data_IF_759768011121
#
_entry.id   IF_759768011121
#
_cell.length_a   1.000
_cell.length_b   1.000
_cell.length_c   1.000
_cell.angle_alpha   90.00
_cell.angle_beta   90.00
_cell.angle_gamma   90.00
#
_symmetry.space_group_name_H-M   'P 1'
#
loop_
_entity.id
_entity.type
_entity.pdbx_description
1 polymer ?
#
# COMPACT_ATOMS: atom_id res chain seq x y z
N UNK A 1 -54.13 -2.29 -6.29
CA UNK A 1 -55.70 -1.53 -6.00
C UNK A 1 -54.84 -0.17 -5.24
N UNK A 2 -54.21 0.98 -6.20
CA UNK A 2 -55.11 2.32 -5.96
C UNK A 2 -54.36 3.08 -4.50
N UNK A 3 -54.03 4.15 -4.21
CA UNK A 3 -54.22 5.57 -4.62
C UNK A 3 -52.89 6.42 -4.21
N UNK A 4 -51.99 6.92 -4.68
CA UNK A 4 -52.34 8.13 -6.18
C UNK A 4 -53.15 9.38 -4.91
N UNK A 5 -52.28 10.23 -4.37
CA UNK A 5 -52.27 11.65 -4.63
C UNK A 5 -51.47 12.55 -3.55
N UNK A 6 -50.51 13.40 -4.13
CA UNK A 6 -51.02 15.00 -5.05
C UNK A 6 -51.13 15.82 -3.91
N UNK A 7 -49.86 16.75 -4.44
CA UNK A 7 -49.46 18.04 -4.47
C UNK A 7 -49.47 18.90 -3.24
N UNK A 8 -48.66 20.06 -3.19
CA UNK A 8 -48.89 21.51 -3.64
C UNK A 8 -47.73 21.99 -3.18
N UNK A 9 -47.02 23.15 -4.03
CA UNK A 9 -46.03 24.05 -3.90
C UNK A 9 -46.41 24.95 -3.17
N UNK A 10 -45.53 26.26 -2.39
CA UNK A 10 -45.74 27.23 -1.91
C UNK A 10 -44.57 28.35 -2.21
N UNK A 11 -44.68 28.85 -3.32
CA UNK A 11 -43.52 30.15 -3.40
C UNK A 11 -44.01 31.34 -2.47
N UNK A 12 -43.23 32.06 -1.85
CA UNK A 12 -43.40 33.09 -1.45
C UNK A 12 -42.00 33.70 -1.55
N UNK A 13 -42.37 35.18 -2.43
CA UNK A 13 -40.98 35.62 -2.70
C UNK A 13 -40.89 36.94 -1.86
N UNK A 14 -40.20 37.31 -0.97
CA UNK A 14 -39.53 38.37 -0.31
C UNK A 14 -38.76 39.32 -0.73
N UNK A 15 -39.56 40.74 -1.02
CA UNK A 15 -38.67 41.83 -1.22
C UNK A 15 -37.43 42.26 -0.36
N UNK A 16 -36.76 42.56 -1.43
CA UNK A 16 -34.93 43.39 -0.71
C UNK A 16 -35.14 44.43 -0.37
N UNK A 17 -35.37 45.35 0.87
CA UNK A 17 -35.24 46.85 0.89
C UNK A 17 -33.70 46.69 0.90
N UNK A 18 -33.55 47.78 -0.18
CA UNK A 18 -32.08 48.73 -0.42
C UNK A 18 -31.85 49.65 0.36
N UNK A 19 -30.61 49.84 1.38
CA UNK A 19 -30.38 50.59 2.37
C UNK A 19 -29.19 51.18 2.04
N UNK A 20 -29.32 52.33 1.24
CA UNK A 20 -28.24 52.64 0.27
C UNK A 20 -27.36 53.71 2.00
N UNK A 21 -26.07 53.45 2.51
CA UNK A 21 -25.58 54.13 3.19
C UNK A 21 -24.38 54.72 2.53
N UNK A 22 -24.36 55.82 1.54
CA UNK A 22 -23.09 55.93 0.84
C UNK A 22 -22.11 56.83 2.22
N UNK A 23 -21.23 56.21 2.89
CA UNK A 23 -19.60 56.74 3.37
C UNK A 23 -18.74 56.88 2.42
N UNK A 24 -18.48 57.88 1.96
CA UNK A 24 -17.48 58.24 1.44
C UNK A 24 -15.72 57.97 2.39
N UNK A 25 -15.07 57.25 1.58
CA UNK A 25 -14.17 57.10 2.20
C UNK A 25 -12.94 57.86 1.21
N UNK A 26 -12.24 58.32 2.01
CA UNK A 26 -11.21 59.01 1.30
C UNK A 26 -9.74 58.20 1.20
N UNK A 27 -9.83 57.85 0.33
CA UNK A 27 -8.54 57.01 -0.17
C UNK A 27 -7.34 57.77 -0.11
N UNK A 28 -6.66 57.47 0.77
CA UNK A 28 -4.96 58.45 0.92
C UNK A 28 -4.14 57.31 -0.05
N UNK A 29 -3.64 57.03 -1.10
CA UNK A 29 -2.95 57.16 -1.91
C UNK A 29 -1.38 57.24 -1.43
N UNK A 30 -0.82 55.74 -0.91
CA UNK A 30 0.31 55.75 -0.47
C UNK A 30 1.31 55.96 -2.05
N UNK A 31 2.62 55.95 -1.92
CA UNK A 31 3.33 55.35 -2.78
C UNK A 31 3.74 54.48 -2.88
N UNK A 32 3.41 53.35 -4.59
CA UNK A 32 3.32 52.40 -4.94
C UNK A 32 5.12 52.50 -5.18
N UNK A 33 5.57 51.46 -4.33
CA UNK A 33 6.69 51.28 -4.52
C UNK A 33 7.20 50.44 -5.67
N UNK A 34 8.28 50.42 -6.76
CA UNK A 34 8.29 49.74 -8.04
C UNK A 34 8.44 48.48 -7.45
N UNK A 35 7.59 47.69 -8.53
CA UNK A 35 8.05 45.96 -7.96
C UNK A 35 9.43 45.40 -8.20
N UNK A 36 10.27 45.26 -7.08
CA UNK A 36 11.21 44.37 -6.84
C UNK A 36 11.37 43.28 -8.40
N UNK A 37 12.28 43.44 -8.70
CA UNK A 37 12.41 42.23 -10.26
C UNK A 37 12.54 41.17 -9.38
N UNK A 38 11.78 40.17 -9.06
CA UNK A 38 12.00 38.71 -8.64
C UNK A 38 13.05 37.89 -9.37
N UNK A 39 14.68 37.79 -8.64
CA UNK A 39 15.46 36.52 -9.54
C UNK A 39 14.70 35.77 -9.69
N UNK A 40 14.65 35.20 -11.12
CA UNK A 40 13.99 33.79 -11.57
C UNK A 40 14.62 32.79 -10.39
N UNK A 41 13.90 32.03 -9.57
CA UNK A 41 13.95 30.77 -8.87
C UNK A 41 14.63 30.02 -9.83
N UNK A 42 15.82 29.61 -9.17
CA UNK A 42 16.51 28.69 -9.53
C UNK A 42 15.79 27.42 -9.63
N UNK A 43 15.75 26.96 -11.03
CA UNK A 43 15.20 25.71 -11.36
C UNK A 43 15.92 24.52 -10.64
N UNK A 44 14.88 23.61 -9.23
CA UNK A 44 15.65 22.92 -8.85
C UNK A 44 16.33 21.55 -10.02
N UNK A 45 17.28 21.21 -9.83
CA UNK A 45 18.15 20.27 -10.48
C UNK A 45 17.51 18.97 -10.04
N UNK A 46 17.02 18.38 -11.00
CA UNK A 46 16.15 16.98 -10.71
C UNK A 46 17.41 15.84 -9.87
N UNK A 47 16.53 15.40 -8.67
CA UNK A 47 17.35 14.47 -8.03
C UNK A 47 18.29 13.24 -8.85
N UNK A 48 18.94 13.14 -8.63
CA UNK A 48 20.06 12.19 -9.18
C UNK A 48 19.28 10.90 -9.07
N UNK A 49 19.05 10.33 -10.46
CA UNK A 49 17.94 8.90 -9.85
C UNK A 49 19.08 7.84 -9.33
N UNK A 50 18.46 7.09 -8.39
CA UNK A 50 19.38 6.36 -7.70
C UNK A 50 19.57 4.99 -8.46
N UNK A 51 21.25 4.61 -8.45
CA UNK A 51 21.93 3.56 -9.43
C UNK A 51 21.67 2.13 -8.45
N UNK A 52 20.85 1.42 -8.35
CA UNK A 52 20.64 -0.35 -7.41
C UNK A 52 22.11 -0.92 -8.06
N UNK A 53 22.74 -1.60 -7.09
CA UNK A 53 23.24 -2.70 -7.93
C UNK A 53 22.50 -4.20 -8.32
N UNK A 54 23.10 -4.86 -9.21
CA UNK A 54 22.81 -5.97 -9.73
C UNK A 54 21.93 -6.74 -8.70
N UNK A 55 22.79 -6.76 -7.21
CA UNK A 55 22.25 -7.93 -5.95
C UNK A 55 21.09 -7.18 -5.55
N UNK A 56 21.24 -5.61 -5.23
CA UNK A 56 19.72 -4.77 -5.15
C UNK A 56 18.10 -5.40 -6.00
N UNK A 57 18.96 -5.14 -7.33
CA UNK A 57 18.12 -5.73 -8.68
C UNK A 57 17.28 -6.80 -7.99
N UNK A 58 17.78 -7.78 -7.92
CA UNK A 58 17.86 -9.18 -7.60
C UNK A 58 16.27 -9.52 -6.89
N UNK A 59 16.54 -8.42 -5.97
CA UNK A 59 15.52 -8.31 -4.54
C UNK A 59 14.84 -6.93 -4.21
N UNK A 60 13.71 -6.79 -4.02
CA UNK A 60 12.85 -5.65 -3.83
C UNK A 60 13.65 -5.23 -2.75
N UNK A 61 12.30 -3.27 -2.86
CA UNK A 61 12.70 -2.71 -1.72
C UNK A 61 12.45 -3.32 -0.32
N UNK A 62 11.27 -4.30 -0.24
CA UNK A 62 10.82 -4.52 1.02
C UNK A 62 12.15 -6.09 1.19
N UNK A 63 12.44 -6.83 0.49
CA UNK A 63 13.29 -8.02 0.73
C UNK A 63 12.94 -8.91 1.60
N UNK A 64 13.46 -9.38 2.80
CA UNK A 64 13.34 -10.54 4.07
C UNK A 64 12.30 -10.21 4.53
N UNK A 65 11.54 -11.07 4.94
CA UNK A 65 10.49 -10.35 6.10
C UNK A 65 11.78 -10.73 7.41
N UNK A 66 12.25 -10.86 7.42
CA UNK A 66 13.34 -11.29 8.76
C UNK A 66 14.43 -9.86 9.18
N UNK A 67 13.86 -9.12 8.20
CA UNK A 67 15.16 -8.32 8.26
C UNK A 67 14.36 -6.74 8.75
N UNK A 68 15.19 -5.68 9.32
CA UNK A 68 14.33 -4.65 9.53
C UNK A 68 13.97 -3.63 8.75
N UNK A 69 12.46 -3.42 8.49
CA UNK A 69 11.57 -2.98 7.20
C UNK A 69 10.53 -2.17 7.64
N UNK A 70 10.87 -0.70 7.19
CA UNK A 70 10.15 0.56 6.72
C UNK A 70 8.73 0.47 6.27
N UNK A 71 7.65 0.65 7.04
CA UNK A 71 6.55 0.51 5.79
C UNK A 71 5.69 1.75 5.79
N UNK A 72 5.87 2.35 4.24
CA UNK A 72 5.19 4.12 4.48
C UNK A 72 3.59 4.24 4.38
N UNK A 73 2.98 4.55 4.88
CA UNK A 73 1.46 4.60 4.62
C UNK A 73 1.38 5.92 4.28
N UNK A 74 0.74 5.71 2.98
CA UNK A 74 0.63 7.08 1.69
C UNK A 74 -1.15 6.91 1.48
N UNK A 75 -1.51 7.84 2.29
CA UNK A 75 -3.37 8.34 1.75
C UNK A 75 -3.50 8.91 0.31
N UNK A 76 -3.73 8.29 -0.50
CA UNK A 76 -4.00 8.68 -1.97
C UNK A 76 -5.55 9.68 -1.92
N UNK A 77 -5.36 10.91 -2.39
CA UNK A 77 -6.55 11.65 -2.35
C UNK A 77 -6.84 11.98 -4.15
N UNK A 78 -8.17 11.96 -4.38
CA UNK A 78 -8.06 11.81 -5.87
C UNK A 78 -9.52 12.92 -5.73
N UNK A 79 -8.47 14.13 -5.60
CA UNK A 79 -9.62 15.52 -5.69
C UNK A 79 -10.60 15.81 -6.53
N UNK A 80 -10.36 15.42 -7.78
CA UNK A 80 -10.55 15.66 -9.11
C UNK A 80 -12.23 14.73 -8.96
N UNK A 81 -12.14 14.00 -8.66
CA UNK A 81 -13.52 12.67 -8.15
C UNK A 81 -14.02 13.11 -7.03
N UNK A 82 -13.56 13.95 -5.90
CA UNK A 82 -14.09 14.12 -4.86
C UNK A 82 -13.92 13.05 -3.73
N UNK A 83 -12.99 12.31 -4.08
CA UNK A 83 -12.15 10.55 -3.55
C UNK A 83 -11.21 11.30 -2.23
N UNK A 84 -11.72 11.32 -1.13
CA UNK A 84 -10.91 11.79 -0.32
C UNK A 84 -10.98 10.91 0.82
N UNK A 85 -9.91 11.07 1.93
CA UNK A 85 -9.79 10.32 3.20
C UNK A 85 -10.47 11.22 4.07
N UNK A 86 -11.64 10.72 5.08
CA UNK A 86 -11.91 11.55 6.23
C UNK A 86 -10.61 11.13 7.12
N UNK A 87 -10.99 12.11 8.56
CA UNK A 87 -10.42 11.36 9.89
C UNK A 87 -10.27 9.98 10.11
N UNK A 88 -11.94 9.59 10.04
CA UNK A 88 -12.15 8.32 11.16
C UNK A 88 -11.70 7.36 10.13
N UNK A 89 -11.83 7.17 8.46
CA UNK A 89 -11.54 5.88 7.91
C UNK A 89 -9.92 5.94 7.56
N UNK A 90 -9.41 7.20 7.71
CA UNK A 90 -7.95 7.08 7.71
C UNK A 90 -7.55 6.79 8.99
N UNK A 91 -7.95 7.11 10.47
CA UNK A 91 -7.46 6.26 11.76
C UNK A 91 -8.38 4.61 11.71
N UNK A 92 -9.09 4.36 10.96
CA UNK A 92 -9.62 3.15 11.20
C UNK A 92 -8.36 2.39 10.27
N UNK A 93 -8.02 2.85 8.79
CA UNK A 93 -7.31 1.75 8.06
C UNK A 93 -5.72 1.96 8.74
N UNK A 94 -5.47 3.21 9.52
CA UNK A 94 -4.21 2.82 10.58
C UNK A 94 -4.09 2.05 11.31
N UNK A 95 -5.27 2.12 12.12
CA UNK A 95 -5.93 0.70 13.20
C UNK A 95 -5.32 -0.95 12.86
N UNK A 96 -6.09 -0.83 11.27
CA UNK A 96 -6.08 -2.12 10.65
C UNK A 96 -4.63 -2.63 10.05
N UNK A 97 -3.95 -1.71 9.75
CA UNK A 97 -2.55 -1.82 9.61
C UNK A 97 -1.42 -2.32 10.74
N UNK A 98 -1.89 -1.74 12.12
CA UNK A 98 -1.36 -2.32 12.65
C UNK A 98 -1.42 -3.38 13.24
N UNK A 99 -2.88 -3.81 13.73
CA UNK A 99 -3.34 -5.35 13.83
C UNK A 99 -2.83 -6.29 12.52
N UNK A 100 -2.73 -5.84 11.31
CA UNK A 100 -1.93 -6.89 10.26
C UNK A 100 -0.39 -7.01 10.68
N UNK A 101 0.38 -5.82 11.26
CA UNK A 101 1.76 -5.82 11.42
C UNK A 101 1.83 -6.71 12.46
N UNK A 102 1.45 -6.50 13.65
CA UNK A 102 1.74 -7.61 14.92
C UNK A 102 1.06 -8.63 14.69
N UNK A 103 0.24 -8.77 14.12
CA UNK A 103 -0.15 -10.50 13.63
C UNK A 103 1.03 -10.84 12.68
N UNK A 104 1.52 -10.28 11.73
CA UNK A 104 2.97 -11.13 11.56
C UNK A 104 3.94 -11.09 12.07
N UNK A 105 4.14 -10.30 13.31
CA UNK A 105 4.54 -10.55 13.70
C UNK A 105 4.63 -11.40 14.85
N UNK A 106 3.96 -11.65 15.19
CA UNK A 106 3.26 -12.88 16.30
C UNK A 106 3.53 -14.54 15.40
N UNK A 107 3.26 -14.36 13.87
CA UNK A 107 3.18 -15.50 13.13
C UNK A 107 4.91 -15.64 12.93
N UNK A 108 5.96 -14.81 12.73
CA UNK A 108 7.36 -15.06 12.84
C UNK A 108 8.02 -15.32 14.11
N UNK A 109 7.24 -15.42 15.28
CA UNK A 109 7.45 -16.13 16.28
C UNK A 109 6.82 -17.57 16.20
N UNK A 110 6.15 -18.20 15.84
CA UNK A 110 5.74 -19.29 15.99
C UNK A 110 6.68 -20.09 15.54
N UNK A 111 7.58 -19.59 14.03
CA UNK A 111 8.55 -19.86 13.22
C UNK A 111 9.82 -19.66 14.33
N UNK A 112 9.90 -18.97 15.11
CA UNK A 112 11.11 -18.45 15.66
C UNK A 112 11.76 -17.41 14.95
N UNK A 113 11.15 -16.85 14.13
CA UNK A 113 11.98 -15.82 13.43
C UNK A 113 11.40 -14.43 14.14
N UNK A 114 12.19 -13.45 14.45
CA UNK A 114 12.21 -11.93 14.94
C UNK A 114 11.14 -10.97 13.54
N UNK A 115 10.38 -10.63 13.21
CA UNK A 115 10.19 -9.83 12.55
C UNK A 115 10.02 -8.24 12.91
N UNK A 116 10.29 -7.30 12.11
CA UNK A 116 10.49 -6.00 12.49
C UNK A 116 10.01 -5.10 11.19
N UNK A 117 9.00 -4.98 11.28
CA UNK A 117 7.83 -3.76 10.60
C UNK A 117 7.66 -2.54 11.15
N UNK A 118 8.39 -1.96 10.99
CA UNK A 118 8.52 0.20 11.49
C UNK A 118 7.19 0.36 11.05
N UNK A 119 5.88 1.04 10.94
CA UNK A 119 4.83 1.54 10.73
C UNK A 119 4.29 2.62 11.70
N UNK A 120 3.73 3.76 11.56
CA UNK A 120 2.92 4.15 12.16
C UNK A 120 1.52 3.68 13.05
N UNK A 121 2.14 3.64 13.99
CA UNK A 121 1.19 3.19 15.16
C UNK A 121 0.20 4.19 15.89
N UNK A 122 -0.24 5.46 15.42
CA UNK A 122 -0.70 6.29 16.28
C UNK A 122 -1.74 6.08 15.39
N UNK A 123 -3.12 5.97 16.02
CA UNK A 123 -4.13 5.95 15.44
C UNK A 123 -4.67 6.51 14.87
N UNK A 124 -4.69 8.31 14.92
CA UNK A 124 -4.63 9.17 14.24
C UNK A 124 -4.03 9.42 12.84
N UNK A 125 -2.92 8.50 12.53
CA UNK A 125 -1.94 9.10 11.50
C UNK A 125 -0.90 9.98 12.02
N UNK A 126 -0.55 10.46 12.94
CA UNK A 126 0.30 11.63 13.25
C UNK A 126 1.47 11.50 12.77
N UNK A 127 2.06 10.45 12.76
CA UNK A 127 3.73 10.07 12.56
C UNK A 127 3.49 10.60 11.39
N UNK A 128 4.35 12.44 10.73
CA UNK A 128 4.23 12.19 9.73
C UNK A 128 5.68 11.86 9.09
N UNK A 129 6.25 11.09 9.83
CA UNK A 129 7.99 10.62 8.87
C UNK A 129 7.08 9.18 8.58
N UNK A 130 6.36 7.99 8.74
CA UNK A 130 5.90 6.85 8.19
C UNK A 130 3.77 7.29 7.83
N UNK A 131 3.70 8.28 7.79
CA UNK A 131 2.49 8.67 7.10
C UNK A 131 2.04 10.02 6.09
N UNK A 132 1.80 9.55 5.05
CA UNK A 132 1.52 10.70 4.06
C UNK A 132 0.68 10.99 3.55
N UNK A 133 0.00 12.06 3.00
CA UNK A 133 -1.32 11.94 2.20
C UNK A 133 -0.71 12.95 1.37
N UNK A 134 -1.26 12.03 0.32
CA UNK A 134 -0.31 12.67 -1.53
C UNK A 134 -1.94 12.99 -2.71
N UNK A 135 -1.68 13.95 -3.34
CA UNK A 135 -3.13 14.49 -4.38
C UNK A 135 -2.38 13.93 -5.69
N UNK A 136 -3.17 13.03 -5.93
CA UNK A 136 -3.35 12.25 -7.07
C UNK A 136 -3.08 12.60 -8.55
N UNK A 137 -2.22 12.96 -9.40
CA UNK A 137 -2.48 13.54 -10.70
C UNK A 137 -3.14 12.73 -11.74
N UNK A 138 -2.99 11.39 -11.41
CA UNK A 138 -3.67 10.45 -12.88
C UNK A 138 -4.90 10.47 -11.83
N UNK A 139 -6.16 9.64 -12.70
CA UNK A 139 -6.88 9.50 -11.68
C UNK A 139 -6.80 7.92 -11.64
N UNK A 140 -7.64 7.65 -10.33
CA UNK A 140 -8.41 6.16 -10.07
C UNK A 140 -9.68 6.00 -10.88
N UNK A 141 -9.81 5.13 -11.72
CA UNK A 141 -10.96 5.17 -12.29
C UNK A 141 -11.83 3.86 -11.64
N UNK A 142 -11.64 3.51 -10.80
CA UNK A 142 -12.24 2.65 -10.18
C UNK A 142 -12.80 0.85 -10.69
N UNK A 143 -12.26 0.31 -9.79
CA UNK A 143 -13.32 -0.87 -9.58
C UNK A 143 -11.82 -1.63 -10.23
N UNK A 144 -11.76 -3.36 -10.58
CA UNK A 144 -10.58 -3.82 -10.49
C UNK A 144 -9.47 -3.52 -11.90
N UNK A 145 -9.97 -2.42 -12.50
CA UNK A 145 -9.11 -2.06 -14.13
C UNK A 145 -8.65 -0.98 -13.14
N UNK A 146 -8.52 -0.51 -12.04
CA UNK A 146 -8.01 0.99 -11.71
C UNK A 146 -6.53 0.81 -11.82
N UNK A 147 -6.58 -0.36 -11.50
CA UNK A 147 -4.47 -0.76 -10.89
C UNK A 147 -3.57 -1.29 -12.45
N UNK A 148 -4.67 -1.17 -13.76
CA UNK A 148 -3.77 -1.57 -14.93
C UNK A 148 -4.08 -0.14 -15.73
N UNK A 149 -4.42 1.04 -14.73
CA UNK A 149 -3.85 2.19 -15.34
C UNK A 149 -2.10 2.30 -15.17
N UNK A 150 -1.32 2.34 -16.51
CA UNK A 150 0.03 2.84 -17.23
C UNK A 150 0.49 4.20 -16.12
N UNK A 151 -0.55 5.30 -15.96
CA UNK A 151 -0.29 6.82 -15.85
C UNK A 151 -0.46 6.52 -13.96
N UNK A 152 -0.94 5.30 -13.33
CA UNK A 152 -1.37 5.33 -12.07
C UNK A 152 -0.35 4.80 -11.32
N UNK A 153 -0.21 3.48 -11.89
CA UNK A 153 1.88 2.73 -11.64
C UNK A 153 2.57 3.93 -11.69
N UNK A 154 3.14 4.36 -13.16
CA UNK A 154 4.24 5.10 -12.71
C UNK A 154 3.93 6.52 -12.01
N UNK A 155 2.83 6.62 -11.92
CA UNK A 155 2.79 8.28 -10.46
C UNK A 155 2.97 7.03 -9.14
N UNK A 156 2.49 5.84 -9.08
CA UNK A 156 2.91 5.03 -7.64
C UNK A 156 4.63 5.05 -7.65
N UNK A 157 5.66 4.80 -8.65
CA UNK A 157 6.24 4.47 -8.92
C UNK A 157 7.51 5.25 -8.57
N UNK A 158 7.04 7.00 -9.45
CA UNK A 158 7.82 7.81 -9.09
C UNK A 158 7.72 8.60 -7.42
N UNK A 159 6.53 7.93 -7.18
CA UNK A 159 6.21 8.42 -5.64
C UNK A 159 6.91 7.70 -4.69
N UNK A 160 7.04 6.17 -5.51
CA UNK A 160 8.28 5.48 -3.80
C UNK A 160 9.60 6.30 -3.83
N UNK A 161 10.05 6.65 -5.12
CA UNK A 161 10.99 7.22 -5.14
C UNK A 161 11.25 8.71 -4.56
N UNK A 162 10.49 9.29 -4.54
CA UNK A 162 10.55 10.53 -4.01
C UNK A 162 10.63 10.55 -2.48
N UNK A 163 9.41 9.27 -1.69
CA UNK A 163 9.50 8.91 -0.19
C UNK A 163 10.96 8.63 -0.61
N UNK A 164 11.57 7.28 -0.75
CA UNK A 164 12.28 6.44 -0.22
C UNK A 164 13.86 7.28 -0.01
N UNK A 165 13.90 8.54 -1.11
CA UNK A 165 14.82 9.48 -0.88
C UNK A 165 14.89 10.22 0.69
N UNK A 166 13.56 10.16 1.48
CA UNK A 166 13.88 10.86 2.88
C UNK A 166 14.48 10.31 3.90
N UNK A 167 15.34 11.50 3.93
CA UNK A 167 16.71 11.04 5.00
C UNK A 167 16.00 10.68 6.50
N UNK A 168 14.93 11.03 7.03
CA UNK A 168 14.13 10.62 8.16
C UNK A 168 13.86 9.29 8.46
N UNK A 169 13.72 8.54 7.21
CA UNK A 169 13.31 7.29 7.16
C UNK A 169 14.86 6.62 8.21
N UNK A 170 15.80 6.62 7.77
CA UNK A 170 17.14 6.14 8.28
C UNK A 170 17.22 6.33 10.02
N UNK A 171 16.38 7.25 10.38
CA UNK A 171 16.25 6.80 11.65
C UNK A 171 15.39 5.72 12.31
N UNK A 172 14.72 4.88 11.79
CA UNK A 172 14.43 3.61 12.16
C UNK A 172 15.55 2.57 12.44
N UNK A 173 16.92 2.22 11.83
CA UNK A 173 17.72 1.92 11.55
C UNK A 173 17.36 0.73 10.61
N UNK A 174 16.63 0.40 10.07
CA UNK A 174 16.11 -0.44 8.66
C UNK A 174 16.93 -0.41 7.86
N UNK A 175 16.71 -1.31 6.77
CA UNK A 175 17.53 -1.58 5.19
C UNK A 175 16.36 -1.33 4.10
N UNK A 176 15.53 -1.84 4.36
CA UNK A 176 14.42 -2.34 3.92
C UNK A 176 12.93 -0.95 3.78
N UNK A 177 12.54 -1.25 3.15
CA UNK A 177 10.81 -0.54 2.59
C UNK A 177 10.46 -0.98 1.87
N UNK A 178 9.05 -0.64 2.14
CA UNK A 178 7.51 -1.05 1.47
C UNK A 178 6.49 0.20 1.70
N UNK A 179 5.86 0.43 0.77
CA UNK A 179 4.99 1.44 0.78
C UNK A 179 3.14 0.36 0.70
N UNK A 180 2.23 1.25 1.12
CA UNK A 180 1.08 0.61 1.87
C UNK A 180 0.32 2.24 1.10
N UNK A 181 0.08 2.24 -0.09
CA UNK A 181 -0.79 2.82 -0.85
C UNK A 181 -2.64 3.06 -0.68
N UNK A 182 -2.91 3.65 0.48
CA UNK A 182 -4.48 3.83 0.77
C UNK A 182 -5.55 4.08 -0.55
N UNK A 183 -6.50 3.71 -1.54
CA UNK A 183 -7.25 4.03 -1.96
C UNK A 183 -8.59 4.57 -1.79
N UNK A 184 -9.14 5.53 -1.91
CA UNK A 184 -10.26 6.07 -0.84
C UNK A 184 -11.59 5.97 -1.32
N UNK A 185 -11.74 4.39 -2.51
CA UNK A 185 -12.58 4.13 -3.35
C UNK A 185 -12.87 2.65 -3.31
N UNK A 186 -13.63 1.75 -3.32
CA UNK A 186 -13.86 0.55 -3.75
C UNK A 186 -13.12 -0.26 -4.50
N UNK A 187 -12.46 -1.58 -4.44
CA UNK A 187 -11.55 -2.57 -5.10
C UNK A 187 -11.37 -3.71 -5.06
N UNK A 188 -10.30 -3.93 -4.93
CA UNK A 188 -9.85 -5.30 -4.94
C UNK A 188 -8.11 -5.07 -4.70
N UNK A 189 -7.75 -4.91 -3.24
CA UNK A 189 -6.21 -4.85 -2.67
C UNK A 189 -5.31 -5.62 -3.46
N UNK A 190 -4.46 -4.95 -4.22
CA UNK A 190 -2.81 -6.10 -5.13
C UNK A 190 -1.63 -5.33 -4.14
N UNK A 191 -0.57 -6.14 -4.70
CA UNK A 191 0.55 -5.79 -4.73
C UNK A 191 1.50 -5.51 -5.73
N UNK A 192 2.32 -4.62 -6.25
CA UNK A 192 3.17 -4.86 -7.10
C UNK A 192 4.83 -5.20 -6.48
N UNK A 193 5.16 -6.77 -6.23
CA UNK A 193 6.17 -7.41 -5.54
C UNK A 193 7.07 -7.11 -6.90
N UNK A 194 8.36 -6.79 -6.33
CA UNK A 194 9.26 -7.23 -7.60
C UNK A 194 9.86 -8.73 -8.15
N UNK A 195 9.76 -8.70 -8.82
CA UNK A 195 9.92 -9.76 -10.08
C UNK A 195 11.39 -9.80 -10.70
N UNK A 196 12.14 -10.47 -10.13
CA UNK A 196 13.50 -11.03 -10.66
C UNK A 196 13.98 -10.87 -12.00
N UNK A 197 13.10 -11.49 -12.83
CA UNK A 197 12.71 -12.13 -14.23
C UNK A 197 12.38 -11.49 -15.18
N UNK A 198 11.85 -10.34 -14.80
CA UNK A 198 11.02 -9.74 -15.73
C UNK A 198 11.92 -8.61 -16.17
N UNK A 199 12.42 -8.31 -17.50
CA UNK A 199 12.86 -7.25 -18.58
C UNK A 199 12.42 -6.00 -17.86
N UNK A 200 11.72 -5.79 -17.55
CA UNK A 200 11.26 -4.54 -16.67
C UNK A 200 11.67 -4.45 -15.39
N UNK A 201 11.89 -3.47 -14.97
CA UNK A 201 12.43 -3.55 -13.68
C UNK A 201 11.66 -2.60 -12.62
N UNK A 202 11.44 -2.59 -11.59
CA UNK A 202 10.78 -1.54 -10.63
C UNK A 202 11.60 -2.20 -9.26
N UNK A 203 12.04 -1.47 -8.36
CA UNK A 203 12.64 -1.51 -7.32
C UNK A 203 11.83 -1.63 -6.11
N UNK A 204 11.00 -0.57 -5.74
CA UNK A 204 10.22 -0.38 -4.93
C UNK A 204 9.07 -1.16 -5.23
N UNK A 205 8.41 -1.91 -4.16
CA UNK A 205 7.48 -2.77 -4.10
C UNK A 205 6.51 -1.93 -3.11
N UNK A 206 5.30 -2.27 -3.54
CA UNK A 206 4.00 -1.16 -2.86
C UNK A 206 2.88 -2.30 -2.50
N UNK A 207 2.06 -1.99 -2.28
CA UNK A 207 0.86 -2.80 -1.82
C UNK A 207 -0.58 -1.10 -2.04
N UNK A 208 -1.41 -1.78 -2.70
CA UNK A 208 -2.59 -0.76 -3.07
C UNK A 208 -3.40 -1.29 -1.85
N UNK A 209 -4.13 -0.53 -1.33
CA UNK A 209 -5.54 -1.06 -0.39
C UNK A 209 -6.42 -0.15 -0.20
N UNK A 210 -7.58 -0.61 -0.56
CA UNK A 210 -8.51 -0.09 -1.06
C UNK A 210 -9.69 0.73 0.02
N UNK A 211 -10.54 1.59 0.39
CA UNK A 211 -10.95 2.26 1.61
C UNK A 211 -12.29 0.60 1.36
N UNK A 212 -12.77 0.20 0.58
CA UNK A 212 -13.47 -1.11 0.64
C UNK A 212 -13.12 -2.21 -0.39
N UNK A 213 -13.69 -3.45 0.18
CA UNK A 213 -13.77 -4.75 -0.79
C UNK A 213 -14.69 -4.33 -1.82
N UNK A 214 -13.87 -4.81 -2.83
CA UNK A 214 -15.32 -5.35 -4.08
C UNK A 214 -15.81 -6.50 -3.99
N UNK A 215 -15.89 -7.22 -3.22
CA UNK A 215 -16.54 -8.81 -2.84
C UNK A 215 -17.87 -8.05 -1.79
N UNK A 216 -17.82 -7.41 -1.18
CA UNK A 216 -18.43 -7.39 0.00
C UNK A 216 -19.57 -5.93 -0.09
N UNK A 217 -20.63 -5.74 -0.36
CA UNK A 217 -22.16 -4.59 0.04
C UNK A 217 -21.18 -3.09 0.50
N UNK A 218 -19.92 -2.92 0.60
CA UNK A 218 -19.59 -1.60 0.79
C UNK A 218 -18.79 -2.05 2.59
N UNK A 219 -18.45 -3.34 2.91
CA UNK A 219 -17.74 -2.77 3.83
C UNK A 219 -16.08 -2.98 3.44
N UNK A 220 -15.32 -2.43 4.41
CA UNK A 220 -14.08 -2.02 4.67
C UNK A 220 -13.87 -3.22 4.36
N UNK A 221 -12.04 -2.96 3.76
CA UNK A 221 -10.82 -4.31 3.49
C UNK A 221 -10.67 -4.18 5.25
N UNK A 222 -10.43 -5.62 5.17
CA UNK A 222 -10.19 -6.02 6.89
C UNK A 222 -8.87 -6.12 6.71
N UNK A 223 -8.48 -6.38 8.03
CA UNK A 223 -7.17 -6.48 8.60
C UNK A 223 -6.25 -7.72 8.15
N UNK A 224 -6.76 -8.27 8.38
CA UNK A 224 -6.31 -9.67 7.34
C UNK A 224 -6.17 -9.67 5.99
N UNK A 225 -6.91 -8.93 4.99
CA UNK A 225 -6.76 -8.32 3.77
C UNK A 225 -5.06 -7.61 3.83
N UNK A 226 -5.05 -6.99 4.69
CA UNK A 226 -4.03 -6.28 4.60
C UNK A 226 -2.69 -6.83 4.88
N UNK A 227 -2.51 -7.70 6.15
CA UNK A 227 -1.59 -8.87 6.60
C UNK A 227 -1.00 -9.71 5.07
N UNK A 228 -2.31 -10.05 4.44
CA UNK A 228 -2.06 -10.54 2.67
C UNK A 228 -1.28 -9.65 2.12
N UNK A 229 -2.05 -8.63 1.56
CA UNK A 229 -1.14 -7.63 0.66
C UNK A 229 0.24 -7.07 1.33
N UNK A 230 0.86 -7.48 2.38
CA UNK A 230 2.09 -6.49 3.14
C UNK A 230 2.79 -8.01 2.97
N UNK A 231 2.23 -8.90 2.90
CA UNK A 231 3.37 -10.59 3.17
C UNK A 231 3.51 -10.75 1.33
N UNK A 232 2.84 -10.26 0.54
CA UNK A 232 3.36 -10.42 -0.67
C UNK A 232 4.57 -9.49 -0.98
N UNK A 233 5.00 -8.57 -0.34
CA UNK A 233 5.76 -7.40 -0.10
C UNK A 233 7.15 -8.48 -0.17
N UNK A 234 7.58 -9.76 0.73
CA UNK A 234 8.21 -10.12 1.37
C UNK A 234 7.95 -11.62 0.38
N UNK A 235 7.53 -11.61 -0.74
CA UNK A 235 7.83 -12.84 -1.51
C UNK A 235 6.41 -13.88 -1.23
N UNK A 236 5.78 -14.04 -0.49
CA UNK A 236 4.52 -14.59 -0.36
C UNK A 236 3.94 -14.65 -1.64
N UNK A 237 3.44 -16.17 -2.27
CA UNK A 237 2.40 -16.36 -3.58
C UNK A 237 1.01 -16.14 -2.89
N UNK A 238 -0.08 -15.79 -3.81
CA UNK A 238 -1.34 -16.07 -3.78
C UNK A 238 -1.40 -17.76 -3.86
N UNK A 239 -2.18 -18.70 -2.98
CA UNK A 239 -2.04 -20.01 -2.87
C UNK A 239 -3.26 -20.33 -3.67
N UNK A 240 -4.65 -19.60 -3.76
CA UNK A 240 -5.98 -20.04 -4.33
C UNK A 240 -5.75 -20.36 -6.07
N UNK A 241 -6.83 -21.31 -6.47
CA UNK A 241 -6.94 -21.53 -7.95
C UNK A 241 -6.36 -20.31 -8.67
N UNK A 242 -5.87 -19.75 -9.90
CA UNK A 242 -5.62 -19.66 -10.76
C UNK A 242 -5.53 -18.23 -10.65
N UNK A 243 -4.24 -17.61 -9.50
CA UNK A 243 -3.70 -17.02 -8.69
C UNK A 243 -2.33 -16.21 -9.82
N UNK A 244 -2.19 -17.43 -10.80
CA UNK A 244 -1.27 -16.79 -11.84
C UNK A 244 0.05 -16.74 -11.52
N UNK A 245 0.83 -17.53 -9.77
CA UNK A 245 1.87 -17.70 -9.62
C UNK A 245 2.65 -18.54 -9.76
N UNK A 246 4.06 -18.69 -9.99
CA UNK A 246 4.77 -19.20 -11.53
C UNK A 246 4.67 -20.90 -10.93
N UNK A 247 4.81 -20.59 -9.64
CA UNK A 247 5.26 -22.30 -8.93
C UNK A 247 3.82 -22.89 -8.52
N UNK A 248 2.50 -22.11 -8.57
CA UNK A 248 1.09 -22.17 -7.92
C UNK A 248 0.48 -22.90 -9.06
N UNK A 249 0.18 -24.39 -8.92
CA UNK A 249 -0.38 -24.74 -9.72
C UNK A 249 -2.03 -25.12 -9.26
N UNK A 250 -2.99 -26.12 -10.14
CA UNK A 250 -4.14 -26.70 -9.34
C UNK A 250 -4.46 -27.38 -8.42
N UNK A 251 -2.95 -28.65 -8.75
CA UNK A 251 -2.70 -29.13 -7.97
C UNK A 251 -2.27 -28.79 -6.01
N UNK A 252 -1.00 -27.54 -6.34
CA UNK A 252 -0.74 -27.38 -5.05
C UNK A 252 -2.44 -26.14 -4.35
N UNK A 253 -2.72 -25.90 -4.98
CA UNK A 253 -3.91 -24.81 -4.51
C UNK A 253 -4.92 -25.64 -3.78
N UNK A 254 -5.24 -26.96 -4.49
CA UNK A 254 -5.97 -27.84 -3.99
C UNK A 254 -5.66 -28.43 -2.62
N UNK A 255 -4.34 -28.64 -2.99
CA UNK A 255 -4.09 -29.63 -1.42
C UNK A 255 -3.80 -28.40 -0.58
N UNK A 256 -3.20 -27.35 -0.61
CA UNK A 256 -3.15 -25.67 0.41
C UNK A 256 -4.90 -25.90 1.05
N UNK A 257 -5.78 -25.81 0.08
CA UNK A 257 -7.20 -26.10 0.69
C UNK A 257 -7.63 -26.55 1.21
N UNK A 258 -7.21 -27.74 1.30
CA UNK A 258 -7.73 -29.11 2.06
C UNK A 258 -6.48 -29.71 3.24
N UNK A 259 -5.22 -28.83 3.29
CA UNK A 259 -4.69 -29.13 4.33
C UNK A 259 -4.21 -27.88 4.97
N UNK A 260 -4.52 -26.69 4.57
CA UNK A 260 -4.10 -25.46 5.32
C UNK A 260 -5.11 -24.54 4.92
N UNK A 261 -6.84 -24.87 5.13
CA UNK A 261 -7.69 -23.62 4.99
C UNK A 261 -7.56 -22.54 5.03
N UNK A 262 -7.04 -22.75 6.35
CA UNK A 262 -6.83 -21.35 7.31
C UNK A 262 -5.45 -20.57 7.24
N UNK A 263 -4.69 -20.86 5.92
CA UNK A 263 -3.31 -20.32 5.20
C UNK A 263 -4.03 -18.94 4.55
N UNK A 264 -3.02 -17.36 5.32
CA UNK A 264 -3.56 -16.09 4.89
C UNK A 264 -3.97 -16.02 3.15
N UNK A 265 -2.42 -16.79 2.67
CA UNK A 265 -2.03 -16.28 1.20
C UNK A 265 -3.06 -17.27 0.71
N UNK A 266 -4.26 -18.54 1.39
CA UNK A 266 -5.42 -18.62 0.39
C UNK A 266 -6.51 -18.05 0.73
N UNK A 267 -6.81 -17.65 1.67
CA UNK A 267 -8.20 -16.48 1.99
C UNK A 267 -8.11 -15.70 2.77
N UNK A 268 -7.96 -14.81 2.94
CA UNK A 268 -8.53 -13.38 4.15
C UNK A 268 -9.66 -13.68 4.37
N UNK A 269 -10.80 -14.44 3.87
CA UNK A 269 -12.17 -13.98 4.39
C UNK A 269 -12.38 -15.54 5.36
N UNK A 270 -13.59 -15.43 6.46
CA UNK A 270 -14.00 -16.64 7.14
C UNK A 270 -14.53 -17.78 6.37
N UNK A 271 -14.58 -18.67 7.18
CA UNK A 271 -15.38 -20.04 6.34
C UNK A 271 -16.88 -19.86 5.83
N UNK A 272 -17.28 -19.37 6.83
CA UNK A 272 -18.67 -18.25 6.00
C UNK A 272 -18.57 -17.20 4.97
N UNK A 273 -17.76 -16.87 4.52
CA UNK A 273 -17.80 -15.53 3.48
C UNK A 273 -17.44 -14.11 4.36
N UNK A 274 -17.37 -14.25 5.35
CA UNK A 274 -17.29 -12.60 6.23
C UNK A 274 -16.34 -12.16 6.37
N UNK A 275 -16.14 -11.25 6.49
CA UNK A 275 -14.47 -10.21 7.17
C UNK A 275 -14.46 -10.33 9.02
N UNK A 276 -13.46 -10.32 9.14
CA UNK A 276 -13.44 -9.87 10.52
C UNK A 276 -12.85 -9.11 10.60
N UNK A 277 -12.68 -8.26 11.80
CA UNK A 277 -12.53 -7.07 12.12
C UNK A 277 -11.67 -6.63 13.11
N UNK A 278 -12.02 -7.54 14.23
CA UNK A 278 -11.49 -7.57 15.49
C UNK A 278 -10.12 -8.14 16.28
N UNK A 279 -9.81 -9.20 14.96
CA UNK A 279 -8.42 -10.23 15.36
C UNK A 279 -8.52 -10.63 13.99
N UNK A 280 -7.91 -11.70 13.49
CA UNK A 280 -6.86 -11.87 12.10
C UNK A 280 -7.34 -13.47 12.67
N UNK A 281 -7.91 -14.59 12.34
CA UNK A 281 -8.14 -16.24 12.49
C UNK A 281 -7.14 -16.84 12.00
N UNK A 282 -6.54 -16.24 11.04
CA UNK A 282 -5.65 -16.79 9.75
C UNK A 282 -4.40 -17.23 10.39
N UNK A 283 -3.81 -18.03 9.66
CA UNK A 283 -2.20 -18.16 9.89
C UNK A 283 -1.46 -18.36 8.90
N UNK A 284 0.24 -18.39 9.00
CA UNK A 284 0.91 -18.86 8.54
C UNK A 284 1.34 -20.48 8.01
N UNK A 285 0.70 -21.12 6.68
CA UNK A 285 1.34 -22.53 6.80
C UNK A 285 2.92 -22.50 6.60
N UNK A 286 2.94 -24.14 7.09
CA UNK A 286 4.58 -24.24 6.83
C UNK A 286 5.27 -23.61 5.17
N UNK A 287 3.97 -23.68 4.08
CA UNK A 287 4.39 -23.60 2.69
C UNK A 287 4.52 -22.24 2.72
N UNK A 288 3.54 -21.18 3.38
CA UNK A 288 4.04 -19.64 3.17
C UNK A 288 4.91 -18.91 4.08
N UNK A 289 5.57 -19.89 4.98
CA UNK A 289 6.24 -19.75 6.28
C UNK A 289 7.81 -20.03 5.38
N UNK A 290 7.51 -20.79 4.49
CA UNK A 290 8.72 -21.44 3.47
C UNK A 290 9.30 -20.27 2.55
N UNK A 291 8.27 -19.78 1.69
CA UNK A 291 8.53 -18.84 0.89
C UNK A 291 8.48 -17.50 1.60
N UNK A 292 8.35 -16.88 2.72
CA UNK A 292 8.43 -15.57 3.11
C UNK A 292 9.98 -15.53 3.94
N UNK A 293 10.89 -17.20 4.03
CA UNK A 293 11.55 -17.67 4.73
C UNK A 293 12.18 -17.43 6.36
N UNK A 294 10.50 -17.67 6.82
CA UNK A 294 10.57 -17.46 8.14
C UNK A 294 11.14 -19.17 8.57
N UNK A 295 11.34 -19.98 7.07
CA UNK A 295 11.45 -21.38 7.41
C UNK A 295 12.43 -21.73 6.34
N UNK A 296 13.51 -23.10 6.59
CA UNK A 296 14.78 -23.34 5.80
C UNK A 296 13.62 -24.71 4.94
N UNK A 297 12.73 -25.27 5.30
CA UNK A 297 12.25 -26.17 4.24
C UNK A 297 10.66 -25.94 4.63
N UNK A 298 9.90 -26.64 4.31
CA UNK A 298 8.38 -27.03 4.03
C UNK A 298 8.40 -28.82 3.65
N UNK A 299 7.39 -29.25 4.27
CA UNK A 299 6.48 -30.94 3.90
C UNK A 299 6.44 -30.83 2.03
N UNK A 300 5.70 -30.15 1.66
CA UNK A 300 5.06 -29.95 0.23
C UNK A 300 6.23 -29.54 -0.89
N UNK A 301 7.67 -29.75 0.08
CA UNK A 301 8.97 -29.83 -1.14
C UNK A 301 9.37 -31.20 -1.66
N UNK A 302 8.30 -32.13 -1.00
CA UNK A 302 9.15 -33.94 -1.69
C UNK A 302 8.12 -33.57 -2.47
N UNK A 303 6.31 -33.32 -2.60
CA UNK A 303 5.42 -33.65 -3.72
C UNK A 303 5.56 -32.30 -4.78
N UNK A 304 5.74 -31.26 -4.54
CA UNK A 304 5.84 -30.10 -5.58
C UNK A 304 7.13 -29.64 -5.68
N UNK A 305 7.69 -30.34 -6.14
CA UNK A 305 9.33 -29.83 -7.08
C UNK A 305 9.39 -28.57 -7.46
N UNK A 306 8.33 -27.70 -7.95
CA UNK A 306 8.27 -26.66 -8.05
C UNK A 306 8.89 -25.52 -7.11
N UNK A 307 8.39 -25.61 -6.08
CA UNK A 307 8.72 -25.08 -4.87
C UNK A 307 10.33 -24.96 -4.34
N UNK A 308 10.56 -26.24 -4.68
CA UNK A 308 12.19 -26.05 -4.88
C UNK A 308 13.21 -24.81 -5.65
N UNK A 309 12.57 -24.32 -6.01
CA UNK A 309 12.90 -23.18 -7.61
C UNK A 309 12.47 -21.57 -6.40
N UNK A 310 11.67 -21.69 -5.61
CA UNK A 310 11.51 -20.90 -4.40
C UNK A 310 13.00 -19.85 -3.81
N UNK A 311 12.55 -18.68 -3.76
CA UNK A 311 13.87 -17.85 -3.14
C UNK A 311 13.04 -16.99 -2.08
N UNK A 312 13.34 -17.07 -0.76
CA UNK A 312 12.66 -16.18 -0.12
C UNK A 312 12.95 -14.43 -0.51
N UNK A 313 11.56 -13.80 -0.35
CA UNK A 313 11.96 -12.65 -0.16
C UNK A 313 11.97 -12.08 -2.15
N UNK A 314 11.88 -13.55 -2.46
CA UNK A 314 11.67 -13.06 -4.33
C UNK A 314 10.10 -13.56 -4.77
N UNK A 315 9.67 -12.90 -5.30
CA UNK A 315 8.28 -13.34 -5.83
C UNK A 315 8.63 -14.27 -7.00
N UNK A 316 9.20 -14.04 -7.80
CA UNK A 316 9.71 -14.91 -8.99
C UNK A 316 11.52 -15.60 -8.72
N UNK A 317 11.81 -17.00 -9.02
CA UNK A 317 12.86 -17.55 -8.75
C UNK A 317 13.57 -17.12 -9.79
N UNK A 318 15.14 -16.54 -9.18
CA UNK A 318 16.24 -17.19 -9.56
C UNK A 318 17.17 -18.35 -8.80
N UNK A 319 17.89 -19.24 -9.62
CA UNK A 319 18.50 -19.89 -9.01
C UNK A 319 19.63 -19.07 -7.60
N UNK A 320 19.32 -19.33 -6.85
CA UNK A 320 20.09 -19.11 -5.02
C UNK A 320 21.87 -18.40 -5.86
N UNK A 321 21.92 -17.54 -6.00
CA UNK A 321 23.10 -16.46 -5.85
C UNK A 321 23.45 -16.00 -4.91
N UNK A 322 24.04 -16.62 -3.71
CA UNK A 322 24.02 -15.31 -2.43
C UNK A 322 23.08 -14.26 -1.99
N UNK A 323 22.25 -14.72 -0.84
CA UNK A 323 21.72 -13.50 -0.39
C UNK A 323 22.47 -12.64 -0.06
N UNK A 324 21.57 -11.34 -0.91
CA UNK A 324 22.70 -9.95 -0.83
C UNK A 324 22.89 -9.88 0.55
N UNK A 325 24.12 -9.24 1.29
CA UNK A 325 24.27 -8.03 2.22
C UNK A 325 23.35 -7.20 2.10
N UNK A 326 22.00 -7.06 2.60
CA UNK A 326 21.05 -6.20 3.18
C UNK A 326 21.93 -4.85 2.39
N UNK A 327 21.25 -4.05 1.38
CA UNK A 327 22.11 -2.84 0.70
C UNK A 327 21.38 -1.87 1.61
N UNK A 328 22.50 -0.55 1.85
CA UNK A 328 22.50 0.11 2.74
C UNK A 328 21.41 0.88 1.67
N UNK A 329 20.29 1.51 2.15
CA UNK A 329 19.42 2.71 1.37
C UNK A 329 20.37 3.44 0.63
N UNK A 330 20.27 3.72 -0.56
CA UNK A 330 20.87 4.72 -1.23
C UNK A 330 21.22 5.81 -0.20
N UNK A 331 22.33 6.28 0.09
CA UNK A 331 23.32 7.20 1.00
C UNK A 331 22.57 8.66 0.75
N UNK A 332 21.68 9.26 1.43
CA UNK A 332 20.52 10.46 1.30
C UNK A 332 21.69 11.65 0.83
N UNK A 333 21.27 11.75 -0.13
CA UNK A 333 22.16 12.52 -0.45
C UNK A 333 22.40 13.43 0.49
N UNK A 334 23.49 14.01 1.11
CA UNK A 334 23.52 15.19 1.85
C UNK A 334 23.51 16.29 1.22
N UNK A 335 22.20 16.84 1.46
CA UNK A 335 22.17 18.40 0.85
C UNK A 335 22.94 19.81 1.55
#
# INVERSE_FOLDING_TARGET
MNTLHRRLAALLLGAVLLCSCSARVSVQTLPVEPPRAESPAATPTPAPTPTFTQAQKDYGSAALLTEPTVLVNVFLNDAAHGRTWDAESRAAAVQRTQMAVDWIAAQGEVYGAAVHLYCDRSADGSDATLTRSYLLQSAITGGENSSESTAFLDEMDALCESLAADSRLAAYGARHIGFLFYLPISGTSFTMAHYADDGEYFYYEYSCLYKTDAYTDGEDESPATYAHEILHLFGAPDLYAGSGDPYVDEALSDYVEKTYPDDIMLSTYEEDGTSRFDEITKEISPLTAYCLGLADTCPELAEFPALATVTPGVFRQKAADAVPTAAPWPDAVAL
#
